data_IF_706764128993
#
_entry.id   IF_706764128993
#
_cell.length_a   1.000
_cell.length_b   1.000
_cell.length_c   1.000
_cell.angle_alpha   90.00
_cell.angle_beta   90.00
_cell.angle_gamma   90.00
#
_symmetry.space_group_name_H-M   'P 1'
#
loop_
_entity.id
_entity.type
_entity.pdbx_description
1 polymer ?
#
# COMPACT_ATOMS: atom_id res chain seq x y z
N UNK A 1 22.93 4.15 -30.98
CA UNK A 1 22.83 3.69 -29.50
C UNK A 1 21.78 4.98 -28.78
N UNK A 2 20.75 3.81 -28.75
CA UNK A 2 19.10 4.82 -28.86
C UNK A 2 19.32 5.93 -27.20
N UNK A 3 18.84 6.94 -27.76
CA UNK A 3 18.34 7.95 -26.62
C UNK A 3 16.77 7.82 -25.82
N UNK A 4 16.37 6.88 -26.33
CA UNK A 4 15.17 6.37 -26.01
C UNK A 4 14.58 5.93 -24.77
N UNK A 5 15.92 5.29 -24.07
CA UNK A 5 15.68 4.94 -22.89
C UNK A 5 15.95 5.58 -21.79
N UNK A 6 15.77 7.05 -21.74
CA UNK A 6 16.22 8.04 -20.73
C UNK A 6 15.03 8.55 -20.53
N UNK A 7 14.18 8.73 -22.21
CA UNK A 7 12.75 9.48 -21.55
C UNK A 7 11.57 8.65 -21.41
N UNK A 8 11.88 7.01 -20.78
CA UNK A 8 10.79 6.44 -20.73
C UNK A 8 10.66 6.23 -18.84
N UNK A 9 11.48 6.65 -18.22
CA UNK A 9 11.95 7.09 -17.11
C UNK A 9 10.92 8.78 -16.38
N UNK A 10 10.80 9.46 -17.40
CA UNK A 10 10.47 10.85 -17.00
C UNK A 10 9.17 10.70 -17.26
N UNK A 11 8.60 9.49 -17.95
CA UNK A 11 6.74 9.75 -18.06
C UNK A 11 6.23 9.74 -16.63
N UNK A 12 5.06 10.62 -16.42
CA UNK A 12 4.59 10.75 -15.10
C UNK A 12 4.00 9.01 -15.13
N UNK A 13 4.31 8.93 -13.37
CA UNK A 13 3.67 7.46 -13.09
C UNK A 13 2.31 7.66 -12.65
N UNK A 14 1.06 7.12 -13.51
CA UNK A 14 -0.01 6.64 -12.67
C UNK A 14 -0.49 5.45 -12.39
N UNK A 15 -0.60 5.37 -11.47
CA UNK A 15 -1.33 3.54 -10.70
C UNK A 15 -2.48 3.75 -10.06
N UNK A 16 -2.87 3.01 -11.23
CA UNK A 16 -4.59 2.66 -10.82
C UNK A 16 -4.26 1.03 -9.46
N UNK A 17 -5.14 1.46 -8.32
CA UNK A 17 -4.53 0.32 -7.52
C UNK A 17 -6.16 -0.64 -7.64
N UNK A 18 -6.04 -1.09 -8.75
CA UNK A 18 -7.55 -2.25 -9.04
C UNK A 18 -7.54 -3.49 -7.62
N UNK A 19 -8.36 -4.08 -8.21
CA UNK A 19 -8.58 -5.31 -6.81
C UNK A 19 -7.18 -6.61 -7.18
N UNK A 20 -6.92 -6.67 -6.18
CA UNK A 20 -5.50 -7.88 -6.14
C UNK A 20 -6.33 -8.92 -5.72
N UNK A 21 -6.01 -10.12 -6.76
CA UNK A 21 -6.13 -11.51 -6.70
C UNK A 21 -5.62 -12.35 -5.61
N UNK A 22 -4.42 -12.18 -5.79
CA UNK A 22 -3.58 -12.35 -4.30
C UNK A 22 -4.02 -12.19 -2.94
N UNK A 23 -4.20 -10.70 -3.02
CA UNK A 23 -4.55 -10.51 -1.57
C UNK A 23 -5.54 -10.49 -1.31
N UNK A 24 -6.55 -10.86 -2.32
CA UNK A 24 -7.51 -11.77 -1.75
C UNK A 24 -8.16 -13.14 -1.17
N UNK A 25 -6.76 -13.84 -2.10
CA UNK A 25 -6.95 -15.75 -1.93
C UNK A 25 -5.75 -15.22 -0.83
N UNK A 26 -4.98 -14.46 -0.27
CA UNK A 26 -4.07 -14.78 1.13
C UNK A 26 -4.99 -14.62 2.51
N UNK A 27 -5.89 -12.90 1.96
CA UNK A 27 -6.64 -12.78 2.80
C UNK A 27 -7.88 -13.96 3.63
N UNK A 28 -8.55 -14.38 2.46
CA UNK A 28 -9.68 -15.71 2.69
C UNK A 28 -9.09 -16.87 3.06
N UNK A 29 -7.93 -17.20 2.52
CA UNK A 29 -7.17 -18.37 3.07
C UNK A 29 -6.63 -18.31 4.60
N UNK A 30 -6.12 -17.08 5.03
CA UNK A 30 -5.89 -17.00 6.41
C UNK A 30 -6.82 -16.75 7.74
N UNK A 31 -8.24 -16.24 7.23
CA UNK A 31 -9.47 -16.24 7.72
C UNK A 31 -10.09 -17.62 7.51
N UNK A 32 -10.01 -18.28 6.47
CA UNK A 32 -10.51 -19.65 6.40
C UNK A 32 -9.74 -20.71 7.30
N UNK A 33 -8.76 -21.00 7.64
CA UNK A 33 -7.86 -21.42 8.68
C UNK A 33 -7.79 -20.89 9.90
N UNK A 34 -8.13 -19.45 10.08
CA UNK A 34 -8.58 -19.43 11.62
C UNK A 34 -9.74 -19.64 12.19
N UNK A 35 -10.94 -19.70 10.94
CA UNK A 35 -12.32 -20.03 11.46
C UNK A 35 -12.36 -21.75 12.03
N UNK A 36 -11.18 -22.26 10.62
CA UNK A 36 -11.24 -23.79 10.76
C UNK A 36 -10.10 -24.63 12.28
N UNK A 37 -9.72 -23.36 12.56
CA UNK A 37 -9.08 -23.91 13.84
C UNK A 37 -10.04 -23.53 15.62
N UNK A 38 -10.62 -22.54 15.09
CA UNK A 38 -11.53 -22.24 16.03
C UNK A 38 -12.54 -23.45 16.15
N UNK A 39 -13.33 -23.77 14.69
CA UNK A 39 -14.24 -24.89 14.67
C UNK A 39 -13.58 -26.15 15.70
N UNK A 40 -12.29 -26.57 15.36
CA UNK A 40 -11.57 -27.76 15.63
C UNK A 40 -11.13 -27.33 17.38
N UNK A 41 -10.98 -26.64 17.79
CA UNK A 41 -10.21 -25.99 19.16
C UNK A 41 -11.53 -26.58 20.25
N UNK A 42 -10.95 -27.29 21.22
CA UNK A 42 -12.22 -27.48 22.52
C UNK A 42 -12.75 -26.35 23.25
N UNK A 43 -13.06 -25.29 22.80
CA UNK A 43 -13.75 -23.78 23.09
C UNK A 43 -14.70 -24.60 23.74
N UNK A 44 -15.50 -23.32 24.61
CA UNK A 44 -16.95 -22.99 25.29
C UNK A 44 -17.65 -22.58 23.62
N UNK A 45 -19.17 -22.99 23.68
CA UNK A 45 -19.82 -22.48 22.58
C UNK A 45 -19.98 -21.36 22.51
N UNK A 46 -20.18 -20.54 23.59
CA UNK A 46 -20.00 -18.91 23.30
C UNK A 46 -19.37 -18.38 23.00
N UNK A 47 -17.35 -18.73 23.17
CA UNK A 47 -16.56 -18.00 22.97
C UNK A 47 -15.99 -18.05 21.36
N UNK A 48 -16.21 -19.94 21.33
CA UNK A 48 -16.55 -20.08 19.74
C UNK A 48 -17.29 -19.15 18.86
N UNK A 49 -18.56 -19.08 18.87
CA UNK A 49 -19.52 -17.86 18.05
C UNK A 49 -18.96 -16.75 17.95
N UNK A 50 -18.39 -16.29 19.03
CA UNK A 50 -17.83 -15.00 19.16
C UNK A 50 -16.37 -14.66 18.73
N UNK A 51 -15.74 -15.59 18.57
CA UNK A 51 -14.60 -15.86 17.58
C UNK A 51 -14.39 -16.07 16.15
N UNK A 52 -15.75 -16.66 15.60
CA UNK A 52 -16.18 -16.31 14.19
C UNK A 52 -17.01 -15.56 13.60
N UNK A 53 -17.91 -15.24 14.78
CA UNK A 53 -18.30 -13.66 14.26
C UNK A 53 -17.00 -12.71 13.90
N UNK A 54 -16.06 -12.61 15.11
CA UNK A 54 -14.71 -11.84 14.90
C UNK A 54 -14.55 -11.98 13.44
N UNK A 55 -14.40 -12.63 13.40
CA UNK A 55 -13.25 -13.15 12.30
C UNK A 55 -13.70 -13.22 11.19
N UNK A 56 -15.43 -13.06 10.80
CA UNK A 56 -15.88 -12.64 9.46
C UNK A 56 -16.05 -11.23 9.14
N UNK A 57 -16.12 -10.71 10.82
CA UNK A 57 -15.91 -8.83 10.90
C UNK A 57 -15.10 -8.73 10.44
N UNK A 58 -13.94 -9.02 10.30
CA UNK A 58 -12.37 -8.97 9.95
C UNK A 58 -12.25 -9.17 8.92
N UNK A 59 -12.45 -10.03 8.53
CA UNK A 59 -12.75 -10.49 6.97
C UNK A 59 -13.21 -8.85 5.92
N UNK A 60 -14.62 -8.90 6.72
CA UNK A 60 -15.51 -8.11 5.72
C UNK A 60 -14.76 -6.73 5.71
N UNK A 61 -14.20 -5.73 6.94
CA UNK A 61 -12.95 -4.67 7.06
C UNK A 61 -11.69 -4.76 6.48
N UNK A 62 -11.29 -6.43 6.39
CA UNK A 62 -10.14 -6.41 4.97
C UNK A 62 -10.38 -6.45 4.15
N UNK A 63 -11.46 -7.33 3.65
CA UNK A 63 -12.04 -6.56 2.13
C UNK A 63 -12.17 -5.59 2.02
N UNK A 64 -12.91 -4.64 2.50
CA UNK A 64 -13.77 -3.16 2.37
C UNK A 64 -12.25 -2.10 1.96
N UNK A 65 -11.38 -2.61 3.03
CA UNK A 65 -10.09 -1.58 3.02
C UNK A 65 -9.07 -1.96 2.10
N UNK A 66 -8.34 -3.46 1.89
CA UNK A 66 -7.29 -3.11 1.69
C UNK A 66 -7.67 -4.46 0.09
N UNK A 67 -8.95 -4.90 -0.41
CA UNK A 67 -9.22 -5.44 -1.69
C UNK A 67 -9.41 -4.63 -2.54
N UNK A 68 -10.70 -3.84 -2.28
CA UNK A 68 -11.39 -3.05 -2.90
C UNK A 68 -11.32 -1.54 -3.07
N UNK A 69 -10.58 -1.13 -1.96
CA UNK A 69 -10.04 0.37 -1.93
C UNK A 69 -11.53 1.57 -1.54
N UNK A 70 -12.55 0.08 -1.34
CA UNK A 70 -14.11 1.21 -0.93
C UNK A 70 -14.21 1.71 0.82
N UNK A 71 -13.36 1.82 1.64
CA UNK A 71 -13.58 1.95 2.72
C UNK A 71 -12.80 3.64 2.89
N UNK A 72 -13.64 4.69 3.70
CA UNK A 72 -13.05 5.86 3.83
C UNK A 72 -11.10 5.76 4.24
N UNK A 73 -10.66 6.30 3.08
CA UNK A 73 -8.92 6.64 3.75
C UNK A 73 -8.52 5.70 2.64
N UNK A 74 -9.10 4.66 1.86
CA UNK A 74 -8.40 3.91 0.55
C UNK A 74 -8.09 4.22 -0.27
N UNK A 75 -6.59 4.28 -0.47
CA UNK A 75 -6.12 4.66 -1.66
C UNK A 75 -6.69 4.34 -3.03
N UNK A 76 -7.01 4.75 -3.54
CA UNK A 76 -7.51 4.04 -5.06
C UNK A 76 -6.79 4.30 -6.66
N UNK A 77 -5.79 5.35 -5.92
CA UNK A 77 -4.55 5.44 -7.09
C UNK A 77 -3.45 5.84 -6.78
N UNK A 78 -2.54 6.04 -6.86
CA UNK A 78 -1.15 6.79 -6.69
C UNK A 78 -0.80 7.50 -8.40
N UNK A 79 -0.23 8.54 -8.23
CA UNK A 79 0.51 9.38 -9.33
C UNK A 79 1.86 9.83 -8.57
N UNK A 80 2.99 9.83 -9.52
CA UNK A 80 4.30 10.75 -9.38
C UNK A 80 4.45 11.33 -10.35
N UNK A 81 4.88 12.60 -10.72
CA UNK A 81 5.23 13.43 -11.51
C UNK A 81 6.50 14.74 -11.19
N UNK A 82 7.50 14.82 -11.83
CA UNK A 82 8.48 15.35 -11.46
C UNK A 82 8.38 16.78 -11.01
N UNK A 83 7.41 17.41 -11.72
CA UNK A 83 7.12 18.79 -11.20
C UNK A 83 5.83 18.38 -9.76
N UNK A 84 4.92 17.84 -10.18
CA UNK A 84 4.13 17.77 -8.91
C UNK A 84 4.46 16.80 -7.92
N UNK A 85 5.29 15.99 -7.85
CA UNK A 85 6.18 15.14 -6.67
C UNK A 85 4.50 13.95 -6.28
N UNK A 86 4.61 12.90 -5.53
CA UNK A 86 3.61 12.42 -5.07
C UNK A 86 2.34 12.61 -4.84
N UNK A 87 1.33 11.85 -5.25
CA UNK A 87 -0.58 12.63 -5.54
C UNK A 87 -1.00 11.06 -4.99
N UNK A 88 -2.00 11.11 -4.49
CA UNK A 88 -2.54 10.08 -3.85
C UNK A 88 -4.22 10.40 -3.87
N UNK A 89 -4.72 9.71 -4.55
CA UNK A 89 -6.11 9.28 -4.79
C UNK A 89 -7.29 8.68 -3.89
N UNK A 90 -7.53 9.38 -2.47
CA UNK A 90 -8.27 8.53 -1.72
C UNK A 90 -10.29 8.83 -1.77
N UNK A 91 -10.57 8.07 -0.90
CA UNK A 91 -11.89 7.95 -1.40
C UNK A 91 -12.46 8.77 0.16
N UNK A 92 -13.34 9.65 0.37
CA UNK A 92 -14.16 10.40 -0.74
C UNK A 92 -13.04 11.45 -1.09
N UNK A 93 -12.03 12.32 -1.17
CA UNK A 93 -11.44 13.10 -1.13
C UNK A 93 -10.61 13.24 -2.10
N UNK A 94 -10.60 12.79 -3.60
CA UNK A 94 -9.97 13.11 -4.75
C UNK A 94 -8.40 12.58 -4.62
N UNK A 95 -7.74 13.44 -5.79
CA UNK A 95 -6.43 13.55 -5.74
C UNK A 95 -5.90 14.66 -4.58
N UNK A 96 -5.20 14.37 -4.23
CA UNK A 96 -4.56 15.15 -3.03
C UNK A 96 -2.80 15.18 -3.18
N UNK A 97 -2.05 15.90 -3.27
CA UNK A 97 -0.60 16.25 -2.76
C UNK A 97 -0.46 15.04 -1.51
N UNK A 98 0.42 13.88 -1.43
CA UNK A 98 1.19 13.37 -0.57
C UNK A 98 2.72 13.15 -0.15
N UNK A 99 3.08 12.80 0.73
CA UNK A 99 4.31 12.28 0.93
C UNK A 99 4.75 10.94 1.84
N UNK A 100 5.40 10.26 0.77
CA UNK A 100 5.70 8.57 1.32
C UNK A 100 6.29 8.90 2.97
N UNK A 101 5.51 8.39 4.29
CA UNK A 101 6.30 8.20 5.13
C UNK A 101 7.01 7.21 5.33
N UNK A 102 8.24 6.90 6.23
CA UNK A 102 9.65 6.15 6.36
C UNK A 102 9.55 6.09 7.39
N UNK A 103 9.28 4.07 7.02
CA UNK A 103 9.72 3.27 6.38
C UNK A 103 9.06 2.87 5.36
N UNK A 104 9.04 2.79 4.42
CA UNK A 104 8.34 1.89 3.57
C UNK A 104 9.38 0.45 2.96
N UNK A 105 8.12 -0.42 2.60
CA UNK A 105 8.55 -1.61 2.80
C UNK A 105 8.62 -1.94 1.06
N UNK A 106 9.85 -2.75 0.54
CA UNK A 106 9.62 -2.61 -0.93
C UNK A 106 10.56 -4.30 -1.48
N UNK A 107 9.52 -5.22 -1.56
CA UNK A 107 9.76 -6.20 -2.26
C UNK A 107 9.63 -6.51 -3.69
N UNK A 108 9.98 -7.82 -4.54
CA UNK A 108 9.62 -8.07 -5.57
C UNK A 108 8.36 -8.30 -6.11
N UNK A 109 7.68 -8.48 -4.92
CA UNK A 109 6.29 -8.63 -5.17
C UNK A 109 5.01 -7.77 -4.51
N UNK A 110 5.59 -7.39 -3.45
CA UNK A 110 4.56 -6.31 -2.63
C UNK A 110 5.16 -5.13 -2.26
N UNK A 111 4.66 -3.84 -1.93
CA UNK A 111 5.08 -2.57 -1.92
C UNK A 111 3.82 -2.20 -0.78
N UNK A 112 4.58 -1.72 0.57
CA UNK A 112 4.37 -1.54 1.51
C UNK A 112 4.24 -0.07 1.73
N UNK A 113 3.23 1.11 1.92
CA UNK A 113 3.87 2.26 1.89
C UNK A 113 2.57 3.09 2.91
N UNK A 114 2.84 3.94 3.23
CA UNK A 114 2.05 5.18 4.06
C UNK A 114 2.78 6.44 3.52
N UNK A 115 1.73 7.25 3.20
CA UNK A 115 1.68 8.87 2.59
C UNK A 115 1.12 9.72 3.66
N UNK A 116 1.61 10.67 3.67
CA UNK A 116 0.80 11.89 4.70
C UNK A 116 0.14 12.54 3.87
N UNK A 117 -1.35 12.76 3.27
CA UNK A 117 -1.91 13.86 2.44
C UNK A 117 -1.93 14.85 3.14
N UNK A 118 -1.71 15.98 2.23
CA UNK A 118 -2.05 17.46 2.72
C UNK A 118 -3.07 17.70 3.50
N UNK A 119 -4.08 17.01 4.07
CA UNK A 119 -4.84 17.02 4.90
C UNK A 119 -4.29 16.55 6.66
N UNK A 120 -3.20 16.10 6.51
CA UNK A 120 -2.48 15.33 7.14
C UNK A 120 -2.79 14.13 8.00
N UNK A 121 -3.63 13.40 6.90
CA UNK A 121 -4.03 12.55 7.34
C UNK A 121 -3.32 10.99 6.44
N UNK A 122 -3.03 10.07 7.27
CA UNK A 122 -1.58 8.96 7.35
C UNK A 122 -2.84 8.35 6.41
N UNK A 123 -2.54 7.69 5.02
CA UNK A 123 -3.10 6.88 4.50
C UNK A 123 -2.57 5.63 4.03
N UNK A 124 -2.34 4.30 4.01
CA UNK A 124 -1.50 3.14 3.88
C UNK A 124 -2.14 2.58 2.46
N UNK A 125 -1.18 1.79 1.76
CA UNK A 125 -1.55 1.30 0.41
C UNK A 125 -0.16 0.12 0.55
N UNK A 126 -1.32 -0.84 0.31
CA UNK A 126 -0.50 -2.45 -0.04
C UNK A 126 -0.60 -2.76 -1.38
N UNK A 127 0.27 -2.52 -1.95
CA UNK A 127 0.21 -3.05 -3.44
C UNK A 127 0.94 -4.31 -3.43
N UNK A 128 0.30 -5.36 -4.45
CA UNK A 128 0.89 -6.21 -4.97
C UNK A 128 0.89 -6.15 -6.31
N UNK A 129 2.12 -6.85 -7.10
CA UNK A 129 2.21 -6.78 -8.27
C UNK A 129 1.36 -7.51 -9.38
N UNK A 130 0.58 -8.32 -8.53
CA UNK A 130 -0.43 -8.41 -9.59
C UNK A 130 -1.79 -7.42 -10.04
N UNK A 131 -1.50 -6.07 -9.55
CA UNK A 131 -2.19 -4.95 -9.43
C UNK A 131 -1.95 -4.58 -10.47
N UNK A 132 -1.02 -4.83 -11.18
CA UNK A 132 -0.04 -3.30 -11.78
C UNK A 132 0.64 -4.39 -12.99
N UNK A 133 0.84 -3.53 -14.29
CA UNK A 133 1.65 -3.85 -15.08
C UNK A 133 3.00 -4.20 -14.56
N UNK A 134 3.52 -5.14 -15.12
CA UNK A 134 5.45 -5.31 -14.30
C UNK A 134 6.26 -4.32 -14.55
N UNK A 135 6.18 -3.56 -15.68
CA UNK A 135 6.84 -2.21 -15.96
C UNK A 135 6.41 -0.89 -14.54
N UNK A 136 5.16 -0.87 -14.40
CA UNK A 136 4.81 0.29 -13.83
C UNK A 136 4.72 -0.27 -12.40
N UNK A 137 5.11 -1.94 -12.03
CA UNK A 137 4.79 -1.55 -10.32
C UNK A 137 7.20 -1.53 -10.30
N UNK A 138 7.61 -1.97 -11.23
CA UNK A 138 8.95 -1.98 -11.39
C UNK A 138 9.42 -0.53 -11.23
N UNK A 139 8.70 0.62 -12.03
CA UNK A 139 9.07 1.98 -12.01
C UNK A 139 8.55 2.35 -10.59
N UNK A 140 7.46 2.18 -9.94
CA UNK A 140 6.97 2.22 -8.47
C UNK A 140 7.95 1.94 -7.52
N UNK A 141 8.46 0.57 -7.88
CA UNK A 141 9.37 0.17 -6.71
C UNK A 141 10.72 0.79 -6.80
N UNK A 142 11.58 1.53 -7.84
CA UNK A 142 12.61 2.35 -8.00
C UNK A 142 12.65 4.03 -7.30
N UNK A 143 10.96 4.52 -7.77
CA UNK A 143 10.92 5.55 -7.18
C UNK A 143 10.75 5.79 -5.39
N UNK A 144 10.09 4.66 -5.05
CA UNK A 144 9.97 4.47 -3.97
C UNK A 144 11.24 4.45 -3.22
N UNK A 145 11.96 3.80 -3.95
CA UNK A 145 13.37 3.13 -3.01
C UNK A 145 14.42 4.82 -3.05
N UNK A 146 14.29 5.74 -4.50
CA UNK A 146 14.88 6.68 -4.72
C UNK A 146 14.26 7.87 -2.93
N UNK A 147 12.84 7.69 -2.88
CA UNK A 147 12.56 8.91 -2.00
C UNK A 147 13.30 8.67 -0.71
N UNK A 148 13.19 7.02 -0.58
CA UNK A 148 13.91 6.32 0.72
C UNK A 148 14.73 6.80 1.11
N UNK A 149 16.38 7.03 -0.04
CA UNK A 149 17.06 7.38 0.13
C UNK A 149 17.55 8.82 0.33
N UNK A 150 16.67 9.21 -0.21
CA UNK A 150 16.92 10.97 -0.01
C UNK A 150 16.41 11.45 1.12
N UNK A 151 15.90 11.14 1.44
CA UNK A 151 15.39 10.68 3.00
C UNK A 151 16.40 10.40 4.22
N UNK A 152 16.88 9.90 3.88
CA UNK A 152 18.00 8.80 4.98
C UNK A 152 18.95 9.75 4.63
N UNK A 153 19.60 10.40 3.33
CA UNK A 153 20.55 11.47 3.37
C UNK A 153 20.20 12.80 3.56
N UNK A 154 18.80 12.83 3.80
CA UNK A 154 18.62 14.36 4.41
C UNK A 154 18.38 14.31 5.99
N UNK A 155 17.82 13.26 6.71
CA UNK A 155 18.03 13.10 7.71
C UNK A 155 19.70 13.13 8.60
N UNK A 156 20.78 12.22 7.66
CA UNK A 156 21.83 12.52 8.07
C UNK A 156 22.40 13.68 8.01
N UNK A 157 21.94 14.33 7.08
CA UNK A 157 23.11 16.28 7.22
C UNK A 157 21.96 16.98 8.18
N UNK A 158 20.57 16.59 8.53
CA UNK A 158 19.75 17.34 9.79
C UNK A 158 20.82 16.49 11.10
N UNK A 159 21.14 15.83 11.11
CA UNK A 159 22.09 15.29 12.62
C UNK A 159 23.61 15.71 13.08
N UNK A 160 23.97 16.00 11.96
CA UNK A 160 25.51 16.66 11.93
C UNK A 160 25.35 18.30 13.30
N UNK A 161 25.85 17.88 14.26
CA UNK A 161 25.72 19.47 14.76
C UNK A 161 27.28 20.15 13.73
N UNK A 162 26.99 21.58 13.71
CA UNK A 162 27.75 22.17 13.26
C UNK A 162 28.81 22.15 14.41
N UNK A 163 30.09 21.69 13.83
CA UNK A 163 31.18 21.94 14.21
C UNK A 163 31.99 23.03 14.10
#
# INVERSE_FOLDING_TARGET
>A
MSYDSLTRFDRPLRVELGRSRLLTAAGAGIHAAGALACLVAALHPVLRVLLLALTGAHLVYFLRRQVTATADGAISAISWDEQRGWRVCALPGGWQAAQPLMPVFVSAQLVVVRFRASNRRACSAVIVGDRLGADDFRRLRVRLLQAARDHRHQASFAARPDR
#
